data_IF_368384617751
#
_entry.id   IF_368384617751
#
_cell.length_a   1.000
_cell.length_b   1.000
_cell.length_c   1.000
_cell.angle_alpha   90.00
_cell.angle_beta   90.00
_cell.angle_gamma   90.00
#
_symmetry.space_group_name_H-M   'P 1'
#
loop_
_entity.id
_entity.type
_entity.pdbx_description
1 polymer ?
#
# COMPACT_ATOMS: atom_id res chain seq x y z
N UNK A 1 -6.91 29.60 18.17
CA UNK A 1 -6.71 28.34 17.94
C UNK A 1 -7.68 27.36 17.73
N UNK A 2 -8.23 26.83 16.71
CA UNK A 2 -9.21 25.69 17.13
C UNK A 2 -8.82 24.65 16.06
N UNK A 3 -8.07 24.06 15.58
CA UNK A 3 -7.98 23.01 14.25
C UNK A 3 -9.47 22.05 14.39
N UNK A 4 -9.96 22.18 13.42
CA UNK A 4 -10.74 21.72 13.36
C UNK A 4 -10.35 20.11 12.10
N UNK A 5 -10.28 19.25 12.99
CA UNK A 5 -10.01 17.62 12.09
C UNK A 5 -11.30 17.08 11.73
N UNK A 6 -11.40 18.09 10.08
CA UNK A 6 -12.58 17.02 9.36
C UNK A 6 -12.33 15.14 9.23
N UNK A 7 -12.67 15.09 10.58
CA UNK A 7 -12.73 13.30 9.56
C UNK A 7 -14.02 13.32 8.88
N UNK A 8 -13.60 12.95 7.47
CA UNK A 8 -14.78 12.69 6.46
C UNK A 8 -14.95 11.61 6.93
N UNK A 9 -16.19 11.20 7.35
CA UNK A 9 -16.78 10.16 7.65
C UNK A 9 -17.38 9.22 6.10
N UNK A 10 -16.20 8.96 5.06
CA UNK A 10 -16.71 7.82 4.18
C UNK A 10 -17.34 6.97 4.42
N UNK A 11 -18.76 6.50 3.96
CA UNK A 11 -19.32 5.32 4.46
C UNK A 11 -18.18 3.99 4.35
N UNK A 12 -17.68 3.25 5.17
CA UNK A 12 -16.69 1.94 4.73
C UNK A 12 -18.25 1.05 4.47
N UNK A 13 -17.64 0.45 3.11
CA UNK A 13 -18.39 -0.53 2.60
C UNK A 13 -17.71 -1.95 3.05
N UNK A 14 -18.98 -2.07 4.18
CA UNK A 14 -18.95 -3.13 4.54
C UNK A 14 -19.44 -4.43 4.01
N UNK A 15 -19.78 -5.79 4.08
CA UNK A 15 -20.06 -7.14 3.71
C UNK A 15 -19.73 -7.86 4.67
N UNK A 16 -21.13 -8.68 4.96
CA UNK A 16 -20.94 -9.66 5.82
C UNK A 16 -21.26 -11.39 5.48
N UNK A 17 -20.13 -12.18 6.14
CA UNK A 17 -20.38 -13.49 5.54
C UNK A 17 -20.34 -14.75 6.47
N UNK A 18 -21.39 -15.66 6.29
CA UNK A 18 -21.07 -16.84 7.17
C UNK A 18 -20.33 -17.62 7.13
N UNK A 19 -19.87 -18.21 8.41
CA UNK A 19 -18.26 -19.15 7.96
C UNK A 19 -18.68 -20.01 9.04
N UNK A 20 -18.05 -21.46 8.89
CA UNK A 20 -17.64 -22.16 9.88
C UNK A 20 -16.83 -21.48 11.00
N UNK A 21 -16.78 -21.97 12.04
CA UNK A 21 -15.15 -21.56 13.00
C UNK A 21 -14.41 -22.62 13.04
N UNK A 22 -14.56 -23.90 12.10
CA UNK A 22 -13.62 -24.65 12.27
C UNK A 22 -12.07 -24.59 10.96
N UNK A 23 -10.64 -25.09 11.76
CA UNK A 23 -9.85 -24.51 11.04
C UNK A 23 -9.73 -25.82 9.87
N UNK A 24 -9.27 -26.26 8.71
CA UNK A 24 -8.76 -24.46 7.88
C UNK A 24 -9.65 -23.71 7.41
N UNK A 25 -10.70 -24.15 7.47
CA UNK A 25 -12.01 -23.43 6.69
C UNK A 25 -12.08 -21.76 7.19
N UNK A 26 -11.70 -21.55 8.36
CA UNK A 26 -11.93 -20.21 8.82
C UNK A 26 -10.72 -19.23 8.80
N UNK A 27 -9.44 -19.88 8.64
CA UNK A 27 -8.55 -19.03 8.04
C UNK A 27 -8.41 -19.13 6.39
N UNK A 28 -8.68 -19.81 6.10
CA UNK A 28 -8.80 -20.12 4.60
C UNK A 28 -9.82 -18.52 3.69
N UNK A 29 -10.22 -18.75 4.63
CA UNK A 29 -11.72 -17.64 4.08
C UNK A 29 -11.46 -16.14 4.40
N UNK A 30 -10.61 -16.06 5.55
CA UNK A 30 -9.71 -14.82 6.42
C UNK A 30 -9.09 -14.31 5.47
N UNK A 31 -8.30 -15.00 5.24
CA UNK A 31 -7.07 -15.09 3.80
C UNK A 31 -7.32 -14.94 2.29
N UNK A 32 -8.50 -15.22 2.37
CA UNK A 32 -8.83 -15.03 0.93
C UNK A 32 -9.52 -13.16 0.66
N UNK A 33 -10.20 -13.08 1.69
CA UNK A 33 -10.75 -11.82 2.26
C UNK A 33 -9.40 -10.64 2.45
N UNK A 34 -8.43 -11.23 2.72
CA UNK A 34 -7.67 -10.03 3.28
C UNK A 34 -6.77 -10.05 1.68
N UNK A 35 -6.70 -11.18 0.85
CA UNK A 35 -6.32 -10.37 -0.43
C UNK A 35 -6.97 -9.51 -0.93
N UNK A 36 -8.43 -9.58 -0.89
CA UNK A 36 -9.64 -8.57 -1.91
C UNK A 36 -9.37 -7.13 -0.84
N UNK A 37 -8.02 -6.69 -0.10
CA UNK A 37 -8.04 -5.62 1.20
C UNK A 37 -9.63 -5.60 1.78
N UNK A 38 -10.65 -6.56 2.51
CA UNK A 38 -11.13 -6.83 3.37
C UNK A 38 -10.89 -6.93 4.85
N UNK A 39 -10.96 -6.29 5.51
CA UNK A 39 -10.30 -6.53 7.27
C UNK A 39 -11.70 -6.98 7.87
N UNK A 40 -11.55 -8.02 8.57
CA UNK A 40 -12.30 -8.94 9.43
C UNK A 40 -12.66 -7.53 10.57
N UNK A 41 -13.85 -6.98 10.90
CA UNK A 41 -14.20 -6.06 11.74
C UNK A 41 -15.21 -6.70 13.04
N UNK A 42 -16.00 -7.69 12.35
CA UNK A 42 -16.46 -7.91 13.62
C UNK A 42 -16.81 -9.44 13.35
N UNK A 43 -17.23 -10.41 14.45
CA UNK A 43 -17.53 -11.80 14.40
C UNK A 43 -18.26 -12.08 15.29
N UNK A 44 -19.47 -12.51 15.05
CA UNK A 44 -20.58 -12.84 16.07
C UNK A 44 -21.16 -14.53 15.74
N UNK A 45 -21.22 -15.26 17.06
CA UNK A 45 -21.66 -16.28 16.81
C UNK A 45 -23.05 -16.87 16.25
N UNK A 46 -23.40 -17.91 15.52
CA UNK A 46 -24.81 -18.01 14.88
C UNK A 46 -24.90 -18.92 15.55
N UNK A 47 -26.03 -19.30 16.62
CA UNK A 47 -26.43 -20.70 17.24
C UNK A 47 -27.31 -20.95 16.81
N UNK A 48 -27.62 -22.13 16.13
CA UNK A 48 -28.29 -22.61 15.16
C UNK A 48 -28.21 -24.35 16.32
N UNK A 49 -29.95 -24.66 16.84
CA UNK A 49 -30.33 -25.53 17.75
C UNK A 49 -29.50 -26.75 18.02
N UNK A 50 -29.01 -27.39 16.45
CA UNK A 50 -29.18 -29.04 16.29
C UNK A 50 -27.77 -29.19 15.40
N UNK A 51 -26.44 -28.23 15.16
CA UNK A 51 -25.17 -28.35 14.61
C UNK A 51 -24.30 -28.53 15.44
N UNK A 52 -22.99 -29.54 15.40
CA UNK A 52 -22.30 -29.83 15.88
C UNK A 52 -21.03 -28.75 15.77
N UNK A 53 -21.46 -28.07 14.87
CA UNK A 53 -20.75 -27.38 13.72
C UNK A 53 -21.23 -26.10 14.10
N UNK A 54 -19.78 -25.01 14.83
CA UNK A 54 -19.87 -24.09 14.82
C UNK A 54 -19.66 -22.95 13.85
N UNK A 55 -20.92 -21.92 13.45
CA UNK A 55 -20.83 -21.29 12.61
C UNK A 55 -21.05 -19.80 13.53
N UNK A 56 -20.33 -18.93 12.72
CA UNK A 56 -20.11 -17.51 12.60
C UNK A 56 -20.02 -16.53 11.64
N UNK A 57 -21.06 -15.31 11.67
CA UNK A 57 -21.37 -14.15 11.05
C UNK A 57 -20.14 -13.63 11.15
N UNK A 58 -19.26 -13.02 10.04
CA UNK A 58 -18.07 -12.39 10.00
C UNK A 58 -18.39 -10.84 9.13
N UNK A 59 -18.58 -10.11 10.08
CA UNK A 59 -18.30 -8.38 8.92
C UNK A 59 -17.00 -8.34 8.72
N UNK A 60 -16.74 -7.72 7.46
CA UNK A 60 -15.87 -7.59 6.89
C UNK A 60 -15.92 -5.97 6.19
N UNK A 61 -14.91 -5.10 6.62
CA UNK A 61 -14.46 -3.96 6.08
C UNK A 61 -14.03 -3.94 5.14
N UNK A 62 -13.99 -3.31 3.73
CA UNK A 62 -12.83 -2.88 2.87
C UNK A 62 -11.96 -1.79 3.09
N UNK A 63 -10.79 -2.22 3.46
CA UNK A 63 -10.02 -1.41 3.47
C UNK A 63 -9.94 -0.64 2.43
N UNK A 64 -10.35 0.64 2.53
CA UNK A 64 -10.11 1.79 1.04
C UNK A 64 -8.59 2.11 1.11
N UNK A 65 -8.24 1.27 0.32
CA UNK A 65 -6.80 1.42 -0.32
C UNK A 65 -6.56 2.31 -0.96
N UNK A 66 -6.18 3.56 -0.26
CA UNK A 66 -5.46 4.65 -0.86
C UNK A 66 -4.32 4.26 -1.65
N UNK A 67 -4.42 3.39 -2.90
CA UNK A 67 -3.05 3.13 -3.96
C UNK A 67 -3.47 3.73 -4.89
N UNK A 68 -3.88 4.85 -4.89
CA UNK A 68 -3.73 5.94 -5.66
C UNK A 68 -2.48 6.02 -5.59
N UNK A 69 -1.56 5.63 -5.96
CA UNK A 69 -0.27 6.56 -5.92
C UNK A 69 -0.04 7.42 -6.82
N UNK A 70 0.79 8.38 -5.67
CA UNK A 70 0.96 9.58 -6.43
C UNK A 70 2.44 9.46 -7.63
N UNK A 71 2.57 10.22 -8.72
CA UNK A 71 3.62 10.67 -9.56
C UNK A 71 4.84 11.47 -8.87
N UNK A 72 5.77 10.60 -8.48
CA UNK A 72 6.91 11.33 -8.44
C UNK A 72 7.90 11.32 -9.33
N UNK A 73 8.43 12.88 -9.85
CA UNK A 73 9.55 13.19 -10.89
C UNK A 73 11.29 13.21 -10.19
N UNK A 74 11.75 12.42 -10.44
CA UNK A 74 12.99 12.19 -9.87
C UNK A 74 14.20 12.40 -11.06
N UNK A 75 14.80 13.71 -10.84
CA UNK A 75 16.00 14.40 -11.38
C UNK A 75 16.96 13.30 -10.59
N UNK A 76 18.09 13.01 -11.54
CA UNK A 76 19.13 12.85 -10.90
C UNK A 76 20.36 12.86 -12.15
N UNK A 77 21.46 12.79 -11.46
CA UNK A 77 22.51 12.59 -11.85
C UNK A 77 23.63 11.76 -11.95
N UNK A 78 24.03 11.12 -12.51
CA UNK A 78 25.57 10.08 -12.40
C UNK A 78 26.60 10.47 -12.69
N UNK A 79 27.83 10.43 -12.02
CA UNK A 79 29.04 11.42 -12.61
C UNK A 79 29.98 9.79 -12.53
N UNK A 80 30.65 10.13 -13.80
CA UNK A 80 31.64 8.83 -14.09
C UNK A 80 33.11 9.58 -14.59
N UNK A 81 33.76 8.70 -14.62
CA UNK A 81 35.13 8.95 -15.30
C UNK A 81 35.34 8.18 -16.84
N UNK A 82 35.10 9.30 -17.72
CA UNK A 82 35.61 8.10 -19.20
C UNK A 82 36.60 9.16 -20.02
N UNK A 83 37.75 8.25 -20.24
CA UNK A 83 38.83 8.79 -21.00
C UNK A 83 39.67 9.88 -20.28
N UNK A 84 39.82 9.67 -19.01
CA UNK A 84 39.97 10.49 -18.10
C UNK A 84 39.56 12.31 -17.79
N UNK A 85 38.44 12.38 -18.09
CA UNK A 85 37.65 13.35 -17.79
C UNK A 85 36.44 12.78 -17.17
N UNK A 86 35.77 13.72 -16.09
CA UNK A 86 34.74 13.88 -15.50
C UNK A 86 33.34 13.95 -16.33
N UNK A 87 32.26 12.92 -16.39
CA UNK A 87 31.35 13.06 -17.59
C UNK A 87 29.96 13.32 -16.74
N UNK A 88 29.40 14.28 -16.36
CA UNK A 88 27.85 14.05 -15.92
C UNK A 88 26.95 14.29 -16.99
N UNK A 89 25.74 12.64 -16.23
CA UNK A 89 24.80 12.80 -16.95
C UNK A 89 23.24 12.89 -16.31
N UNK A 90 22.70 13.74 -16.64
CA UNK A 90 21.61 14.50 -15.79
C UNK A 90 20.60 13.67 -16.89
N UNK A 91 19.42 12.82 -15.92
CA UNK A 91 18.18 12.41 -16.57
C UNK A 91 17.24 12.29 -15.61
N UNK A 92 15.66 12.45 -15.78
CA UNK A 92 14.71 12.46 -15.31
C UNK A 92 13.90 11.20 -15.03
N UNK A 93 13.51 10.40 -14.06
CA UNK A 93 12.54 9.39 -13.94
C UNK A 93 11.58 9.74 -13.15
N UNK A 94 10.22 9.00 -13.72
CA UNK A 94 9.11 9.17 -13.41
C UNK A 94 9.18 7.49 -12.25
N UNK A 95 8.21 7.98 -10.86
CA UNK A 95 8.43 6.76 -10.30
C UNK A 95 6.67 6.87 -10.02
N UNK A 96 6.04 5.88 -9.34
CA UNK A 96 4.73 5.66 -8.39
C UNK A 96 5.11 5.29 -7.29
N UNK A 97 4.58 6.17 -6.45
CA UNK A 97 5.02 5.97 -4.39
C UNK A 97 4.08 6.13 -3.80
N UNK A 98 3.75 5.94 -2.81
CA UNK A 98 2.93 6.08 -1.49
C UNK A 98 3.22 7.49 -0.81
N UNK A 99 4.70 8.00 -0.52
CA UNK A 99 5.04 9.07 -0.10
C UNK A 99 6.42 9.61 -0.70
N UNK A 100 7.06 10.59 -0.55
CA UNK A 100 8.43 10.89 -1.03
C UNK A 100 9.73 10.55 -0.69
N UNK A 101 9.68 9.27 1.03
CA UNK A 101 10.05 8.66 1.13
C UNK A 101 10.49 7.48 0.44
N UNK A 102 8.99 6.81 0.25
CA UNK A 102 8.93 5.34 -0.69
C UNK A 102 9.69 5.51 -2.09
N UNK A 103 9.23 7.04 -3.04
CA UNK A 103 9.61 7.16 -4.22
C UNK A 103 12.14 7.40 -3.98
N UNK A 104 11.94 7.93 -2.99
CA UNK A 104 13.63 8.04 -2.75
C UNK A 104 14.12 6.80 -2.45
N UNK A 105 13.34 6.20 -1.83
CA UNK A 105 13.98 4.60 -1.25
C UNK A 105 13.94 3.69 -2.38
N UNK A 106 13.41 3.42 -3.37
CA UNK A 106 13.19 2.77 -4.74
C UNK A 106 14.13 3.69 -5.53
N UNK A 107 14.60 4.67 -5.97
CA UNK A 107 15.54 5.17 -6.42
C UNK A 107 17.07 4.85 -5.78
N UNK A 108 17.66 5.18 -4.71
CA UNK A 108 18.18 4.33 -4.19
C UNK A 108 18.24 3.08 -4.23
N UNK A 109 17.61 2.03 -3.99
CA UNK A 109 17.74 0.73 -4.31
C UNK A 109 17.94 0.25 -5.81
N UNK A 110 16.98 1.37 -6.77
CA UNK A 110 17.26 1.02 -8.07
C UNK A 110 18.64 0.84 -8.69
N UNK A 111 19.19 2.07 -8.46
CA UNK A 111 21.30 2.73 -8.24
C UNK A 111 21.96 2.31 -7.55
N UNK A 112 21.82 1.09 -6.06
CA UNK A 112 22.34 0.78 -5.71
C UNK A 112 23.77 0.82 -5.71
N UNK A 113 24.20 0.14 -7.40
CA UNK A 113 25.22 -0.52 -8.19
C UNK A 113 25.82 0.48 -8.74
N UNK A 114 25.29 1.64 -9.06
CA UNK A 114 25.98 2.39 -9.73
C UNK A 114 26.76 3.53 -9.18
N UNK A 115 27.79 3.76 -9.44
CA UNK A 115 28.80 4.43 -8.88
C UNK A 115 28.46 5.73 -9.20
N UNK A 116 28.82 6.94 -8.67
CA UNK A 116 28.32 8.59 -8.92
C UNK A 116 27.16 8.68 -8.61
N UNK A 117 26.06 7.99 -8.74
CA UNK A 117 24.53 8.01 -8.98
C UNK A 117 24.26 9.36 -7.68
N UNK A 118 24.12 10.21 -7.71
CA UNK A 118 23.25 11.27 -6.82
C UNK A 118 21.47 11.38 -7.00
N UNK A 119 20.82 12.15 -6.52
CA UNK A 119 19.50 12.75 -6.76
C UNK A 119 19.80 14.19 -6.45
N UNK A 120 19.37 14.69 -7.53
CA UNK A 120 19.19 16.21 -7.76
C UNK A 120 17.88 16.71 -6.75
N UNK A 121 16.67 16.33 -7.43
CA UNK A 121 16.05 16.83 -6.96
C UNK A 121 14.41 15.57 -6.91
N UNK A 122 13.59 15.54 -6.21
CA UNK A 122 12.50 14.58 -6.39
C UNK A 122 11.39 15.36 -5.73
N UNK A 123 10.26 15.80 -6.87
CA UNK A 123 9.23 16.47 -7.04
C UNK A 123 7.89 15.45 -7.18
N UNK A 124 6.59 15.65 -6.66
CA UNK A 124 5.21 15.00 -6.59
C UNK A 124 4.68 15.91 -8.09
N UNK A 125 4.46 14.90 -8.96
CA UNK A 125 4.15 15.74 -10.47
C UNK A 125 2.39 15.45 -10.30
N UNK A 126 1.86 14.03 -9.16
CA UNK A 126 0.68 13.88 -9.79
C UNK A 126 0.24 13.30 -8.61
N UNK A 127 -0.85 13.33 -8.19
CA UNK A 127 -1.69 13.06 -7.09
C UNK A 127 -3.24 12.43 -7.82
N UNK A 128 -4.27 10.97 -7.66
CA UNK A 128 -5.44 10.63 -7.65
C UNK A 128 -5.67 10.84 -6.74
#
# INVERSE_FOLDING_TARGET
MSKHEYVRDIPLKTKTLTLYDEEPYFSNAINSMAKKNWVLVSKKRVQQEFSFKTIVECTFSKKNVSHWKSEYEINYCINSVSYGKIVHKNSIWIVEACSLEEARSIAIKHFSNVSGFNISNIRKVWSY
#
